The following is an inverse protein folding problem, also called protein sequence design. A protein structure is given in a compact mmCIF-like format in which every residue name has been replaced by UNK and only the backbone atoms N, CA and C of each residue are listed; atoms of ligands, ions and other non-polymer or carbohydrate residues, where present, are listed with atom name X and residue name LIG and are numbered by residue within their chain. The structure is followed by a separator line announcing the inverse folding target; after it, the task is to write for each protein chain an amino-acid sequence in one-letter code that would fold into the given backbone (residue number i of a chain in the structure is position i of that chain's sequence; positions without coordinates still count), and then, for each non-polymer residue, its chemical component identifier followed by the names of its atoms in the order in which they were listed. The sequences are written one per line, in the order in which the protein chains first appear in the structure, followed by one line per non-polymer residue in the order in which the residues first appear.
data_IF_868765985663
#
_entry.id   IF_868765985663
#
_cell.length_a   1.000
_cell.length_b   1.000
_cell.length_c   1.000
_cell.angle_alpha   90.00
_cell.angle_beta   90.00
_cell.angle_gamma   90.00
#
_symmetry.space_group_name_H-M   'P 1'
#
loop_
_entity.id
_entity.type
_entity.pdbx_description
1 polymer ?
#
# COMPACT_ATOMS: atom_id res chain seq x y z
N UNK A 1 13.36 3.89 -27.64
CA UNK A 1 11.82 3.93 -28.02
C UNK A 1 10.64 3.63 -27.28
N UNK A 2 11.51 2.17 -25.71
CA UNK A 2 9.99 1.50 -25.44
C UNK A 2 9.45 2.08 -24.01
N UNK A 3 10.61 3.71 -23.50
CA UNK A 3 10.37 3.92 -22.16
C UNK A 3 9.99 5.07 -22.36
N UNK A 4 9.37 5.32 -23.50
CA UNK A 4 8.24 6.41 -23.69
C UNK A 4 6.51 5.40 -23.21
N UNK A 5 6.53 4.70 -23.76
CA UNK A 5 5.16 3.81 -23.62
C UNK A 5 4.80 3.63 -21.84
N UNK A 6 6.02 3.19 -20.99
CA UNK A 6 6.10 3.15 -19.44
C UNK A 6 5.84 4.69 -18.64
N UNK A 7 6.65 5.80 -19.63
CA UNK A 7 6.01 6.75 -19.28
C UNK A 7 4.96 7.37 -19.15
N UNK A 8 4.02 7.15 -20.51
CA UNK A 8 2.54 7.54 -20.87
C UNK A 8 1.74 6.83 -19.79
N UNK A 9 1.89 5.68 -19.86
CA UNK A 9 1.01 4.74 -18.84
C UNK A 9 0.94 4.89 -17.42
N UNK A 10 2.63 5.44 -16.94
CA UNK A 10 2.24 5.92 -15.51
C UNK A 10 1.77 7.08 -15.69
N UNK A 11 1.85 7.90 -16.31
CA UNK A 11 0.67 9.16 -16.20
C UNK A 11 -0.61 9.18 -16.33
N UNK A 12 -0.76 8.07 -17.31
CA UNK A 12 -2.21 7.53 -17.41
C UNK A 12 -2.90 7.22 -15.88
N UNK A 13 -2.09 6.33 -15.65
CA UNK A 13 -2.55 5.21 -13.88
C UNK A 13 -2.65 6.88 -13.27
N UNK A 14 -1.19 7.29 -12.74
CA UNK A 14 -1.28 8.43 -11.61
C UNK A 14 -1.52 9.71 -11.83
N UNK A 15 -2.09 10.37 -12.95
CA UNK A 15 -2.97 11.24 -13.14
C UNK A 15 -2.23 12.72 -13.46
N UNK A 16 -0.50 12.45 -13.54
CA UNK A 16 0.22 13.54 -13.45
C UNK A 16 0.73 13.69 -14.82
N UNK A 17 1.14 15.02 -15.28
CA UNK A 17 1.73 15.07 -16.57
C UNK A 17 3.14 14.75 -16.54
N UNK A 18 2.96 14.22 -17.88
CA UNK A 18 4.45 13.20 -18.44
C UNK A 18 5.73 13.77 -17.96
N UNK A 19 5.77 15.54 -18.07
CA UNK A 19 7.25 15.77 -17.76
C UNK A 19 7.25 16.04 -15.89
N UNK A 20 6.39 15.52 -15.33
CA UNK A 20 6.63 15.78 -13.86
C UNK A 20 6.98 14.31 -13.30
N UNK A 21 6.78 13.05 -14.63
CA UNK A 21 7.66 11.82 -14.26
C UNK A 21 9.17 11.88 -14.21
N UNK A 22 9.77 12.98 -15.01
CA UNK A 22 11.35 13.00 -14.67
C UNK A 22 11.85 13.68 -13.99
N UNK A 23 10.75 14.93 -13.40
CA UNK A 23 11.50 15.94 -12.78
C UNK A 23 10.73 15.44 -11.03
N UNK A 24 9.82 14.62 -10.75
CA UNK A 24 9.37 14.63 -9.50
C UNK A 24 9.50 13.45 -8.91
N UNK A 25 9.36 12.94 -7.67
CA UNK A 25 9.20 11.83 -6.87
C UNK A 25 8.16 11.15 -7.37
N UNK A 26 8.00 9.69 -6.39
CA UNK A 26 6.47 8.99 -6.21
C UNK A 26 5.34 9.75 -5.61
N UNK A 27 5.99 10.49 -4.64
CA UNK A 27 4.84 11.06 -3.61
C UNK A 27 4.09 11.95 -4.13
N UNK A 28 3.92 12.59 -5.19
CA UNK A 28 3.39 13.57 -5.91
C UNK A 28 2.11 12.29 -7.06
N UNK A 29 2.75 11.66 -7.33
CA UNK A 29 1.91 10.63 -7.97
C UNK A 29 0.82 10.04 -7.29
N UNK A 30 1.39 9.69 -5.84
CA UNK A 30 -0.02 8.83 -4.54
C UNK A 30 -1.06 10.20 -4.35
N UNK A 31 -0.25 11.52 -4.42
CA UNK A 31 -0.45 12.83 -3.87
C UNK A 31 -2.17 12.70 -4.98
N UNK A 32 -1.80 13.03 -6.24
CA UNK A 32 -2.56 13.41 -7.46
C UNK A 32 -4.00 12.44 -7.20
N UNK A 33 -3.10 11.00 -7.26
CA UNK A 33 -4.40 9.86 -6.72
C UNK A 33 -5.97 10.21 -5.76
N UNK A 34 -4.81 10.71 -4.63
CA UNK A 34 -5.81 10.57 -3.08
C UNK A 34 -6.52 11.62 -3.79
N UNK A 35 -5.71 12.92 -4.16
CA UNK A 35 -7.11 14.05 -4.12
C UNK A 35 -8.29 14.10 -5.37
N UNK A 36 -7.33 13.10 -6.61
CA UNK A 36 -8.53 12.64 -7.06
C UNK A 36 -10.06 11.91 -6.35
N UNK A 37 -10.00 10.81 -5.74
CA UNK A 37 -10.36 10.32 -4.50
C UNK A 37 -10.91 10.83 -4.01
N UNK A 38 -10.40 12.09 -3.25
CA UNK A 38 -10.82 13.03 -2.14
C UNK A 38 -12.09 13.34 -2.44
N UNK A 39 -11.69 14.09 -3.44
CA UNK A 39 -13.01 14.82 -4.83
C UNK A 39 -14.28 14.22 -5.02
N UNK A 40 -13.87 12.70 -5.28
CA UNK A 40 -15.41 12.05 -5.66
C UNK A 40 -16.08 11.49 -4.41
N UNK A 41 -15.28 11.55 -2.82
CA UNK A 41 -15.69 11.38 -2.02
C UNK A 41 -16.14 12.67 -1.10
N UNK A 42 -16.32 13.72 -1.58
CA UNK A 42 -16.13 15.21 -1.07
C UNK A 42 -15.31 15.19 0.39
N UNK A 43 -14.32 15.03 0.13
CA UNK A 43 -13.59 14.94 1.38
C UNK A 43 -12.24 15.91 1.29
N UNK A 44 -11.82 16.80 2.20
CA UNK A 44 -10.84 17.93 1.89
C UNK A 44 -9.32 17.19 2.39
N UNK A 45 -8.55 17.31 2.26
CA UNK A 45 -6.93 17.14 3.05
C UNK A 45 -6.52 18.26 3.35
N UNK A 46 -6.09 17.75 4.90
CA UNK A 46 -5.43 19.13 5.28
C UNK A 46 -4.34 19.37 5.14
N UNK A 47 -3.55 20.94 5.38
CA UNK A 47 -2.59 21.20 4.89
C UNK A 47 -1.57 21.11 6.47
N UNK A 48 -1.17 19.53 6.57
CA UNK A 48 -0.49 19.61 7.88
C UNK A 48 1.10 20.31 7.58
N UNK A 49 1.40 20.73 8.91
CA UNK A 49 2.55 21.66 9.16
C UNK A 49 3.63 20.11 9.37
N UNK A 50 4.52 19.69 8.76
CA UNK A 50 5.42 18.20 8.97
C UNK A 50 6.61 18.73 9.62
N UNK A 51 6.28 18.64 10.76
CA UNK A 51 7.83 18.24 11.93
C UNK A 51 8.55 16.92 11.29
N UNK A 52 9.73 17.58 11.27
CA UNK A 52 10.48 16.11 10.77
C UNK A 52 11.30 15.36 12.22
N UNK A 53 10.55 15.03 12.67
CA UNK A 53 11.05 13.89 13.97
C UNK A 53 11.98 12.55 13.34
N UNK A 54 12.88 12.26 14.58
CA UNK A 54 13.59 11.00 14.17
C UNK A 54 12.90 10.10 14.54
N UNK A 55 11.67 10.41 14.96
CA UNK A 55 11.07 8.52 15.41
C UNK A 55 10.72 7.68 14.40
N UNK A 56 12.43 6.72 14.49
CA UNK A 56 12.37 5.67 13.33
C UNK A 56 10.82 4.57 13.64
N UNK A 57 10.08 3.86 12.78
CA UNK A 57 9.10 2.32 13.65
C UNK A 57 9.52 1.55 13.16
N UNK A 58 9.14 0.45 13.53
CA UNK A 58 9.76 -0.78 13.40
C UNK A 58 9.30 -1.33 11.92
N UNK A 59 10.32 -1.86 11.39
CA UNK A 59 10.28 -2.02 9.53
C UNK A 59 9.84 -3.61 9.78
N UNK A 60 10.30 -4.24 8.43
CA UNK A 60 10.20 -5.83 8.29
C UNK A 60 11.00 -6.36 8.86
N UNK A 61 10.22 -7.97 9.57
CA UNK A 61 11.70 -8.92 9.93
C UNK A 61 12.36 -9.83 8.83
N UNK A 62 13.71 -9.85 9.41
CA UNK A 62 14.14 -10.96 8.50
C UNK A 62 14.87 -12.07 9.23
N UNK A 63 14.18 -13.29 8.92
CA UNK A 63 14.82 -14.32 9.19
C UNK A 63 16.12 -14.71 9.30
N UNK A 64 16.34 -15.27 10.01
CA UNK A 64 18.27 -15.73 10.28
C UNK A 64 18.52 -17.02 8.93
N UNK A 65 19.33 -16.44 8.23
CA UNK A 65 19.64 -17.28 6.82
C UNK A 65 20.29 -18.48 7.60
N UNK A 66 19.74 -19.98 7.28
CA UNK A 66 20.51 -20.95 7.58
C UNK A 66 21.73 -21.26 6.42
N UNK A 67 22.58 -21.05 6.83
CA UNK A 67 24.19 -20.66 5.65
C UNK A 67 24.09 -21.93 5.13
N UNK A 68 24.52 -22.01 4.15
CA UNK A 68 24.85 -23.72 3.32
C UNK A 68 25.06 -23.52 2.32
N UNK A 69 25.47 -24.71 1.41
CA UNK A 69 25.46 -25.12 0.13
C UNK A 69 23.93 -26.13 0.29
N UNK A 70 22.96 -26.15 -0.53
CA UNK A 70 22.13 -26.93 -0.91
C UNK A 70 21.58 -27.75 -1.62
N UNK A 71 22.18 -28.79 -1.98
CA UNK A 71 21.75 -29.72 -3.12
C UNK A 71 20.50 -30.37 -3.66
N UNK A 72 19.69 -30.41 -2.11
CA UNK A 72 18.34 -30.48 -2.75
C UNK A 72 17.24 -29.17 -3.29
N UNK A 73 16.37 -29.33 -3.82
CA UNK A 73 15.50 -28.04 -4.04
C UNK A 73 14.76 -27.13 -3.26
N UNK A 74 14.47 -25.90 -2.91
CA UNK A 74 13.96 -25.20 -2.00
C UNK A 74 12.74 -24.57 -2.67
N UNK A 75 11.38 -24.80 -2.34
CA UNK A 75 10.68 -24.00 -2.69
C UNK A 75 10.75 -22.67 -2.29
N UNK A 76 10.46 -21.94 -2.65
CA UNK A 76 10.45 -20.30 -2.38
C UNK A 76 8.50 -20.13 -2.42
N UNK A 77 7.88 -19.77 -1.50
CA UNK A 77 6.75 -19.25 -1.15
C UNK A 77 6.62 -17.08 -0.25
N UNK A 78 5.82 -16.94 -1.42
CA UNK A 78 5.82 -15.15 -1.54
C UNK A 78 4.02 -14.86 -1.03
N UNK A 79 4.25 -13.68 -0.51
CA UNK A 79 2.65 -13.05 -0.70
C UNK A 79 2.83 -11.97 -1.55
N UNK A 80 1.83 -12.16 -2.50
CA UNK A 80 1.53 -11.32 -3.60
C UNK A 80 0.81 -9.88 -3.06
N UNK A 81 1.74 -8.53 -3.24
CA UNK A 81 1.42 -7.27 -2.88
C UNK A 81 1.12 -7.41 -1.45
N UNK A 82 2.00 -7.87 -0.59
CA UNK A 82 1.86 -7.92 1.10
C UNK A 82 1.60 -6.63 1.71
N UNK A 83 2.13 -5.74 1.87
CA UNK A 83 1.71 -4.06 1.93
C UNK A 83 0.43 -3.76 1.71
N UNK A 84 -0.22 -3.72 0.53
CA UNK A 84 -1.32 -3.29 -0.17
C UNK A 84 -2.50 -4.23 0.36
N UNK A 85 -2.36 -5.42 0.32
CA UNK A 85 -3.43 -6.28 1.13
C UNK A 85 -3.71 -6.14 2.50
N UNK A 86 -2.59 -6.11 3.19
CA UNK A 86 -2.64 -5.78 4.36
C UNK A 86 -3.86 -4.62 4.89
N UNK A 87 -3.39 -3.26 4.01
CA UNK A 87 -3.90 -1.74 3.95
C UNK A 87 -5.42 -1.94 3.41
N UNK A 88 -5.97 -2.93 2.95
CA UNK A 88 -7.35 -3.36 2.46
C UNK A 88 -7.90 -4.57 3.35
N UNK A 89 -7.20 -5.50 3.75
CA UNK A 89 -8.20 -6.48 4.57
C UNK A 89 -8.31 -5.83 6.14
N UNK A 90 -7.57 -4.87 6.49
CA UNK A 90 -7.63 -4.24 7.95
C UNK A 90 -8.39 -2.75 7.87
N UNK A 91 -9.06 -2.51 6.29
CA UNK A 91 -9.05 -1.09 6.27
C UNK A 91 -8.72 0.08 6.87
N UNK A 92 -7.41 0.01 6.65
CA UNK A 92 -6.20 0.75 7.17
C UNK A 92 -5.69 2.45 6.19
N UNK A 93 -6.51 3.19 6.73
CA UNK A 93 -6.91 4.59 6.34
C UNK A 93 -6.30 5.84 7.28
N UNK A 94 -5.99 6.92 6.33
CA UNK A 94 -6.28 8.06 7.05
C UNK A 94 -7.71 8.52 7.95
N UNK A 95 -9.07 7.99 7.12
CA UNK A 95 -10.24 8.61 7.35
C UNK A 95 -10.85 6.99 8.33
N UNK A 96 -10.02 5.98 8.56
CA UNK A 96 -10.41 5.14 9.32
C UNK A 96 -9.88 5.11 10.62
N UNK A 97 -8.74 6.03 10.68
CA UNK A 97 -7.44 6.03 11.94
C UNK A 97 -8.76 6.69 13.29
N UNK A 98 -8.83 5.95 14.41
CA UNK A 98 -9.66 6.37 15.65
C UNK A 98 -8.23 7.37 16.33
N UNK A 99 -8.44 8.20 17.07
CA UNK A 99 -7.61 8.64 17.50
C UNK A 99 -7.00 8.02 19.14
N UNK A 100 -5.81 8.24 19.42
CA UNK A 100 -5.96 7.30 21.01
C UNK A 100 -6.29 8.22 22.27
N UNK A 101 -7.06 9.91 22.01
CA UNK A 101 -8.21 10.45 23.03
C UNK A 101 -9.14 9.85 22.87
N UNK A 102 -9.85 9.29 21.69
CA UNK A 102 -11.14 8.89 21.85
C UNK A 102 -11.50 7.72 22.24
N UNK A 103 -10.33 6.64 21.50
CA UNK A 103 -10.13 5.65 22.42
C UNK A 103 -10.22 5.63 23.63
N UNK A 104 -9.12 6.03 24.73
CA UNK A 104 -9.51 6.23 25.96
C UNK A 104 -10.30 6.68 26.47
N UNK A 105 -11.26 8.25 26.10
CA UNK A 105 -12.37 8.13 26.55
C UNK A 105 -13.70 7.93 26.25
N UNK A 106 -13.61 6.61 25.36
CA UNK A 106 -14.71 5.69 25.24
C UNK A 106 -15.87 6.16 24.20
N UNK A 107 -15.52 8.10 23.29
CA UNK A 107 -16.51 8.89 23.23
C UNK A 107 -16.52 8.97 22.12
N UNK A 108 -16.44 7.68 20.94
CA UNK A 108 -16.73 6.99 19.58
C UNK A 108 -18.10 6.38 19.50
N UNK A 109 -18.85 6.82 18.54
CA UNK A 109 -19.95 5.94 18.75
C UNK A 109 -20.14 4.93 18.42
N UNK A 110 -18.56 4.25 18.15
CA UNK A 110 -18.63 2.37 17.15
C UNK A 110 -18.70 1.74 18.73
N UNK A 111 -19.23 0.24 18.28
CA UNK A 111 -19.07 -0.62 19.10
C UNK A 111 -17.91 -1.41 19.60
N UNK A 112 -17.30 -2.09 19.86
CA UNK A 112 -16.35 -3.14 19.98
C UNK A 112 -16.13 -3.90 18.82
N UNK A 113 -17.69 -4.11 18.03
CA UNK A 113 -17.75 -4.79 16.53
C UNK A 113 -17.37 -3.94 15.80
N UNK A 114 -17.29 -2.73 15.93
CA UNK A 114 -16.80 -1.59 14.58
C UNK A 114 -15.34 -1.60 14.16
N UNK A 115 -14.67 -1.97 15.28
CA UNK A 115 -13.07 -1.13 14.99
C UNK A 115 -12.64 -2.95 15.22
N UNK A 116 -11.18 -2.38 14.97
CA UNK A 116 -10.59 -3.53 14.70
C UNK A 116 -8.66 -2.64 15.41
N UNK A 117 -8.37 -3.39 16.67
CA UNK A 117 -6.95 -3.39 17.19
C UNK A 117 -5.93 -3.59 16.57
N UNK A 118 -4.90 -3.23 15.64
CA UNK A 118 -3.11 -3.33 15.23
C UNK A 118 -2.77 -4.18 16.26
N UNK A 119 -1.46 -5.23 15.61
CA UNK A 119 -1.09 -5.30 16.52
C UNK A 119 0.14 -4.19 17.54
N UNK A 120 0.42 -3.10 16.42
CA UNK A 120 0.86 -2.08 17.03
C UNK A 120 0.20 -0.97 18.15
N UNK A 121 -1.29 -1.26 18.34
CA UNK A 121 -1.85 -0.89 19.17
C UNK A 121 -3.19 0.12 19.39
N UNK A 122 -2.89 0.42 17.59
CA UNK A 122 -3.44 1.47 16.65
C UNK A 122 -4.67 0.76 16.74
N UNK A 123 -5.67 1.53 16.52
CA UNK A 123 -7.06 1.08 16.27
C UNK A 123 -7.67 1.96 15.05
N UNK A 124 -8.35 1.05 13.88
CA UNK A 124 -8.87 1.23 12.84
C UNK A 124 -10.36 1.20 13.03
N UNK A 125 -11.78 1.74 12.40
CA UNK A 125 -12.97 1.64 11.91
C UNK A 125 -13.28 0.52 11.00
N UNK A 126 -13.72 -0.67 11.08
CA UNK A 126 -14.55 -1.78 10.21
C UNK A 126 -14.75 -1.14 8.87
N UNK A 127 -14.83 -1.62 7.52
CA UNK A 127 -14.92 -1.51 6.49
C UNK A 127 -16.53 -1.90 6.47
N UNK A 128 -17.26 -1.72 7.42
CA UNK A 128 -18.98 -2.16 7.43
C UNK A 128 -19.64 -0.91 8.09
N UNK A 129 -18.72 -0.12 8.86
CA UNK A 129 -18.96 1.11 9.37
C UNK A 129 -18.39 2.23 7.92
N UNK A 130 -17.13 2.16 7.81
CA UNK A 130 -16.66 3.59 6.85
C UNK A 130 -15.52 3.03 6.16
N UNK A 131 -15.77 2.24 4.53
CA UNK A 131 -14.73 2.27 4.01
C UNK A 131 -13.47 3.14 3.49
N UNK A 132 -11.99 3.10 3.91
CA UNK A 132 -11.31 3.92 3.56
C UNK A 132 -11.03 4.05 2.25
N UNK A 133 -10.32 5.32 2.24
CA UNK A 133 -10.11 5.61 0.88
C UNK A 133 -8.58 5.14 0.77
N UNK A 134 -7.16 4.96 1.28
CA UNK A 134 -6.78 4.34 0.59
C UNK A 134 -6.67 2.33 -0.25
N UNK A 135 -7.64 1.83 1.08
CA UNK A 135 -8.03 0.56 0.26
C UNK A 135 -8.65 0.64 -0.69
N UNK A 136 -9.68 1.52 -1.26
CA UNK A 136 -10.37 1.57 -2.54
C UNK A 136 -9.42 2.39 -3.56
N UNK A 137 -8.35 3.39 -3.44
CA UNK A 137 -7.33 3.17 -4.04
C UNK A 137 -6.47 2.00 -4.26
N UNK A 138 -5.92 1.22 -3.34
CA UNK A 138 -5.24 0.15 -3.83
C UNK A 138 -6.24 -1.12 -4.16
N UNK A 139 -7.37 -1.11 -4.58
CA UNK A 139 -8.69 -2.20 -5.01
C UNK A 139 -8.69 -2.04 -5.99
N UNK A 140 -8.76 -0.43 -7.12
CA UNK A 140 -8.64 -0.07 -8.00
C UNK A 140 -7.24 -0.41 -8.73
N UNK A 141 -6.43 -0.06 -8.24
CA UNK A 141 -4.74 -0.29 -9.11
C UNK A 141 -4.53 -1.70 -8.85
N UNK A 142 -4.76 -2.45 -7.81
CA UNK A 142 -4.52 -3.90 -8.06
C UNK A 142 -5.68 -4.64 -9.05
N UNK A 143 -6.51 -4.44 -9.06
CA UNK A 143 -7.96 -4.63 -10.22
C UNK A 143 -7.26 -4.42 -11.43
N UNK A 144 -6.81 -2.97 -11.75
CA UNK A 144 -6.29 -2.71 -12.87
C UNK A 144 -4.87 -3.55 -13.88
N UNK A 145 -4.53 -3.51 -12.47
CA UNK A 145 -2.73 -4.31 -12.75
C UNK A 145 -3.38 -5.88 -13.19
N UNK A 146 -4.17 -6.65 -12.19
CA UNK A 146 -4.81 -8.08 -12.86
C UNK A 146 -5.02 -7.91 -14.02
N UNK A 147 -6.14 -6.93 -14.61
CA UNK A 147 -6.67 -7.22 -15.91
C UNK A 147 -5.42 -6.78 -16.94
N UNK A 148 -4.67 -5.49 -16.48
CA UNK A 148 -3.20 -5.37 -17.57
C UNK A 148 -2.43 -6.71 -17.78
N UNK A 149 -2.27 -7.36 -16.77
CA UNK A 149 -1.79 -9.12 -16.71
C UNK A 149 -2.36 -10.02 -17.27
N UNK A 150 -3.43 -10.00 -17.35
CA UNK A 150 -4.61 -10.98 -18.22
C UNK A 150 -4.21 -10.85 -19.70
N UNK A 151 -3.86 -9.00 -19.80
CA UNK A 151 -4.54 -9.03 -21.58
C UNK A 151 -3.13 -9.06 -21.58
N UNK A 152 -2.02 -9.06 -21.27
CA UNK A 152 -0.74 -8.97 -21.62
C UNK A 152 -0.23 -10.90 -21.89
N UNK A 153 -0.87 -11.37 -21.34
CA UNK A 153 -1.11 -13.53 -21.73
C UNK A 153 -1.39 -13.47 -22.70
N UNK A 154 -2.54 -12.59 -23.31
CA UNK A 154 -3.45 -13.11 -24.88
C UNK A 154 -2.93 -12.32 -25.95
N UNK A 155 -2.28 -11.13 -25.46
CA UNK A 155 -1.30 -10.25 -26.62
C UNK A 155 -0.22 -11.53 -27.51
N UNK A 156 0.04 -11.11 -28.67
CA UNK A 156 0.72 -11.40 -29.10
C UNK A 156 1.97 -10.47 -30.17
N UNK A 157 1.28 -9.41 -30.20
CA UNK A 157 1.36 -8.51 -31.01
C UNK A 157 3.04 -7.59 -29.80
N UNK A 158 4.51 -7.38 -30.55
CA UNK A 158 5.30 -7.15 -28.93
C UNK A 158 5.32 -6.13 -28.88
N UNK A 159 4.90 -5.16 -29.88
CA UNK A 159 4.85 -3.42 -29.46
C UNK A 159 3.70 -2.97 -28.09
N UNK A 160 2.51 -3.95 -28.29
CA UNK A 160 1.58 -3.99 -27.62
C UNK A 160 1.76 -4.52 -26.27
N UNK A 161 2.37 -5.62 -26.19
CA UNK A 161 2.74 -6.63 -24.92
C UNK A 161 3.60 -5.66 -24.09
N UNK A 162 4.70 -4.55 -24.87
CA UNK A 162 5.22 -3.92 -24.41
C UNK A 162 4.59 -2.91 -23.57
N UNK A 163 3.52 -2.24 -24.05
CA UNK A 163 2.79 -0.92 -23.57
C UNK A 163 1.96 -1.46 -22.32
N UNK A 164 1.21 -2.96 -22.56
CA UNK A 164 1.09 -3.17 -21.28
C UNK A 164 1.77 -4.14 -19.99
N UNK A 165 2.86 -4.29 -20.81
CA UNK A 165 3.84 -4.63 -19.35
C UNK A 165 4.10 -3.51 -18.74
N UNK A 166 4.57 -2.00 -19.47
CA UNK A 166 4.51 -0.70 -18.86
C UNK A 166 3.73 -0.39 -17.95
N UNK A 167 2.50 -0.55 -18.29
CA UNK A 167 0.96 -0.56 -17.38
C UNK A 167 1.08 -1.49 -16.32
N UNK A 168 1.02 -2.56 -16.22
CA UNK A 168 1.49 -3.19 -15.15
C UNK A 168 2.52 -2.77 -14.27
N UNK A 169 3.45 -2.43 -14.58
CA UNK A 169 4.85 -2.10 -13.98
C UNK A 169 4.23 -0.81 -13.10
N UNK A 170 3.62 0.29 -13.89
CA UNK A 170 3.17 1.76 -13.53
C UNK A 170 2.31 1.27 -12.30
N UNK A 171 1.19 0.42 -12.86
CA UNK A 171 0.16 0.29 -11.64
C UNK A 171 0.85 -0.57 -10.27
N UNK A 172 2.20 -1.53 -10.56
CA UNK A 172 2.56 -2.47 -9.33
C UNK A 172 3.49 -1.11 -8.61
N UNK A 173 4.29 -0.38 -9.33
CA UNK A 173 5.26 1.09 -8.31
C UNK A 173 4.28 2.14 -7.46
N UNK A 174 2.97 2.02 -8.58
CA UNK A 174 1.57 2.93 -7.71
C UNK A 174 1.16 2.54 -6.31
N UNK A 175 0.90 1.19 -6.34
CA UNK A 175 0.47 0.56 -5.47
C UNK A 175 1.03 0.41 -4.01
N UNK A 176 2.70 0.09 -4.38
CA UNK A 176 3.43 -0.39 -3.61
C UNK A 176 3.90 1.46 -2.88
N UNK A 177 3.61 2.24 -3.80
CA UNK A 177 4.16 3.66 -3.42
C UNK A 177 3.57 4.50 -2.21
N UNK A 178 1.52 3.53 -2.45
CA UNK A 178 0.47 4.50 -1.28
C UNK A 178 1.19 4.32 0.22
N UNK A 179 1.41 2.60 0.54
CA UNK A 179 2.67 2.57 1.93
C UNK A 179 3.37 3.52 2.07
N UNK A 180 4.27 3.68 1.33
CA UNK A 180 5.75 4.39 1.10
C UNK A 180 5.07 5.57 1.58
N UNK A 181 4.00 6.40 0.87
CA UNK A 181 3.62 7.18 1.52
C UNK A 181 2.85 7.87 2.58
N UNK A 182 2.37 6.74 3.37
CA UNK A 182 2.10 6.99 4.60
C UNK A 182 3.03 7.24 5.82
N UNK A 183 4.40 6.45 5.20
CA UNK A 183 5.80 6.47 6.06
C UNK A 183 6.37 7.49 6.04
N UNK A 184 6.25 8.66 4.43
CA UNK A 184 7.17 9.73 4.80
C UNK A 184 7.17 10.25 5.55
N UNK A 185 8.02 10.48 6.32
CA UNK A 185 8.19 11.80 7.38
C UNK A 185 8.57 12.67 7.01
N UNK A 186 9.95 12.58 5.64
CA UNK A 186 9.35 13.98 4.80
C UNK A 186 8.80 14.13 3.64
N UNK A 187 7.28 14.74 3.93
CA UNK A 187 5.90 14.35 3.18
C UNK A 187 5.35 15.70 3.23
N UNK A 188 3.86 15.04 2.92
CA UNK A 188 2.81 16.24 2.92
C UNK A 188 2.01 15.85 3.90
N UNK A 189 1.70 14.26 4.44
CA UNK A 189 0.76 13.69 5.15
C UNK A 189 1.31 12.17 5.28
N UNK A 190 2.24 12.62 6.40
CA UNK A 190 2.60 11.36 6.93
C UNK A 190 1.71 11.00 8.02
N UNK A 191 1.59 9.54 8.12
CA UNK A 191 0.81 8.61 9.37
C UNK A 191 1.95 8.02 9.78
N UNK A 192 2.51 7.57 10.68
CA UNK A 192 3.25 6.58 10.93
C UNK A 192 2.25 5.43 11.69
N UNK A 193 1.52 5.93 12.11
CA UNK A 193 0.16 4.79 12.77
C UNK A 193 -0.05 3.68 11.31
N UNK A 194 0.10 3.98 10.67
CA UNK A 194 -0.98 2.97 9.49
C UNK A 194 0.44 2.60 8.60
N UNK A 195 1.54 3.24 8.64
CA UNK A 195 2.48 2.33 8.71
C UNK A 195 3.07 1.26 9.14
N UNK A 196 3.89 1.49 10.76
CA UNK A 196 3.92 0.77 11.93
C UNK A 196 2.51 -0.37 11.89
N UNK A 197 1.34 -0.17 11.62
CA UNK A 197 0.72 -1.24 11.73
C UNK A 197 0.42 -2.15 10.65
N UNK A 198 0.96 -2.14 9.64
CA UNK A 198 1.13 -2.65 8.26
C UNK A 198 2.39 -3.14 8.29
N UNK A 199 3.72 -2.42 9.09
CA UNK A 199 5.04 -3.45 9.23
C UNK A 199 4.74 -4.71 10.44
N UNK A 200 3.53 -4.19 11.42
CA UNK A 200 3.78 -5.24 12.33
C UNK A 200 2.60 -6.43 12.08
N UNK A 201 1.58 -5.94 11.02
CA UNK A 201 0.64 -7.35 10.61
C UNK A 201 1.96 -8.17 9.47
N UNK A 202 2.84 -7.94 9.00
CA UNK A 202 3.81 -8.07 7.91
C UNK A 202 4.51 -8.97 8.91
N UNK A 203 5.16 -8.68 10.20
CA UNK A 203 5.94 -9.43 11.31
C UNK A 203 4.90 -10.54 11.65
N UNK A 204 3.96 -10.22 12.11
CA UNK A 204 3.26 -11.29 12.41
C UNK A 204 2.56 -12.53 11.13
N UNK A 205 2.34 -12.09 10.07
CA UNK A 205 2.35 -12.98 8.87
C UNK A 205 3.29 -13.81 8.85
N UNK A 206 4.71 -13.23 9.00
CA UNK A 206 5.50 -13.90 8.15
C UNK A 206 5.95 -14.93 9.14
N UNK A 207 5.78 -14.94 10.65
CA UNK A 207 5.98 -15.64 11.65
C UNK A 207 5.22 -16.98 11.78
N UNK A 208 3.95 -16.50 11.67
CA UNK A 208 2.59 -17.55 11.53
C UNK A 208 2.75 -18.54 10.46
N UNK A 209 3.01 -17.68 9.33
CA UNK A 209 3.67 -18.85 8.01
C UNK A 209 4.87 -19.30 8.40
N UNK A 210 5.91 -19.37 8.75
CA UNK A 210 6.87 -20.15 8.95
C UNK A 210 6.61 -21.26 9.96
N UNK A 211 5.99 -20.62 11.20
CA UNK A 211 5.01 -21.59 12.43
C UNK A 211 4.31 -22.97 11.48
N UNK A 212 3.39 -22.96 10.41
CA UNK A 212 2.50 -23.47 9.85
C UNK A 212 3.57 -23.95 8.78
N UNK A 213 4.65 -23.67 8.42
CA UNK A 213 5.24 -24.54 7.35
C UNK A 213 5.85 -25.06 7.88
N UNK A 214 6.50 -25.11 9.06
CA UNK A 214 7.32 -25.83 9.96
C UNK A 214 6.23 -27.17 11.15
N UNK A 215 5.72 -26.60 11.26
CA UNK A 215 4.43 -27.47 12.18
C UNK A 215 4.55 -28.99 11.05
N UNK A 216 4.56 -29.71 10.19
CA UNK A 216 4.40 -30.70 9.91
C UNK A 216 5.29 -31.70 10.23
#
# INVERSE_FOLDING_TARGET
MMFVFNYIEMARVTGVPVGWLLVRGQMLKVMSQLLRKARQKSLLLPNIKVEITDDKFEGAIVIEPKKGFYAEPIATLDFASLYPSIMMAHNLCYSTLVSKEDVRKNSFQFGPDDVTKTPNGDTFVKPSVKKGILPEILTELLGARKKAKQDLKKEQDPMKKAVLDGRQLALKVSANSVYGFTGAQVGKLPCLEISSSVTAFGREMIEMTKQKVEEK
#
